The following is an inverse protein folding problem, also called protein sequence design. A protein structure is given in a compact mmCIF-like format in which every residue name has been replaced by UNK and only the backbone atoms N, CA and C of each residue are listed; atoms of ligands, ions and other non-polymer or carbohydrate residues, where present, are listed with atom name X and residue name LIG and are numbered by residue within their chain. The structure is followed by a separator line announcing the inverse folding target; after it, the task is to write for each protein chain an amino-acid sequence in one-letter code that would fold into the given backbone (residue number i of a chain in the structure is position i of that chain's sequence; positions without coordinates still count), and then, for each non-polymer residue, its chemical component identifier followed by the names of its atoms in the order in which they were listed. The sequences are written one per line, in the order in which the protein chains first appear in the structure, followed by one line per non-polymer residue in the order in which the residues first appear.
data_IF_550443739932
#
_entry.id   IF_550443739932
#
_cell.length_a   1.000
_cell.length_b   1.000
_cell.length_c   1.000
_cell.angle_alpha   90.00
_cell.angle_beta   90.00
_cell.angle_gamma   90.00
#
_symmetry.space_group_name_H-M   'P 1'
#
loop_
_entity.id
_entity.type
_entity.pdbx_description
1 polymer ?
#
# COMPACT_ATOMS: atom_id res chain seq x y z
N UNK A 1 60.28 -4.76 -84.01
CA UNK A 1 58.89 -6.44 -83.61
C UNK A 1 59.79 -5.93 -81.63
N UNK A 2 59.25 -6.27 -81.41
CA UNK A 2 59.59 -6.54 -79.30
C UNK A 2 59.98 -5.55 -78.89
N UNK A 3 59.21 -5.24 -77.84
CA UNK A 3 58.91 -5.67 -76.51
C UNK A 3 59.80 -5.42 -75.79
N UNK A 4 59.75 -3.72 -74.42
CA UNK A 4 59.64 -3.93 -73.20
C UNK A 4 61.38 -4.38 -72.19
N UNK A 5 61.20 -2.91 -72.25
CA UNK A 5 62.14 -2.53 -70.92
C UNK A 5 61.39 -2.70 -69.45
N UNK A 6 61.97 -3.02 -69.01
CA UNK A 6 61.87 -3.62 -67.15
C UNK A 6 60.67 -2.29 -66.51
N UNK A 7 60.22 -2.76 -65.30
CA UNK A 7 60.65 -1.70 -64.30
C UNK A 7 59.70 -2.87 -63.60
N UNK A 8 60.27 -3.01 -61.99
CA UNK A 8 59.77 -3.82 -60.79
C UNK A 8 58.61 -2.83 -60.04
N UNK A 9 57.63 -2.80 -59.58
CA UNK A 9 56.75 -2.32 -57.88
C UNK A 9 56.26 -3.33 -57.66
N UNK A 10 56.40 -3.17 -55.90
CA UNK A 10 56.41 -4.08 -55.01
C UNK A 10 54.94 -3.51 -54.38
N UNK A 11 54.18 -4.72 -54.25
CA UNK A 11 53.00 -4.82 -53.38
C UNK A 11 52.44 -5.38 -52.61
N UNK A 12 52.18 -4.18 -51.27
CA UNK A 12 52.44 -4.64 -49.86
C UNK A 12 50.55 -5.23 -49.86
N UNK A 13 50.30 -6.18 -48.44
CA UNK A 13 49.36 -6.58 -48.36
C UNK A 13 48.32 -6.18 -47.16
N UNK A 14 47.00 -5.69 -47.79
CA UNK A 14 46.43 -4.52 -47.24
C UNK A 14 45.82 -5.60 -46.03
N UNK A 15 45.32 -5.77 -45.14
CA UNK A 15 44.78 -6.45 -43.62
C UNK A 15 42.98 -6.18 -43.73
N UNK A 16 41.86 -6.67 -43.81
CA UNK A 16 40.79 -6.38 -43.92
C UNK A 16 40.62 -6.22 -42.26
N UNK A 17 39.82 -4.67 -42.22
CA UNK A 17 39.04 -3.88 -41.09
C UNK A 17 38.11 -4.61 -40.02
N UNK A 18 38.08 -4.59 -38.51
CA UNK A 18 37.09 -5.39 -37.74
C UNK A 18 35.95 -4.89 -38.24
N UNK A 19 34.63 -5.19 -38.19
CA UNK A 19 33.37 -4.73 -38.32
C UNK A 19 32.80 -4.04 -37.29
N UNK A 20 32.37 -3.18 -36.68
CA UNK A 20 31.90 -2.61 -35.50
C UNK A 20 30.67 -3.16 -35.94
N UNK A 21 30.72 -3.72 -34.10
CA UNK A 21 29.42 -4.44 -34.09
C UNK A 21 28.42 -3.55 -33.76
N UNK A 22 27.44 -2.80 -34.64
CA UNK A 22 25.96 -2.24 -33.98
C UNK A 22 25.59 -2.66 -32.62
N UNK A 23 25.79 -2.20 -31.75
CA UNK A 23 24.99 -2.29 -30.35
C UNK A 23 23.84 -1.95 -30.52
N UNK A 24 22.98 -2.97 -30.55
CA UNK A 24 21.72 -3.34 -30.07
C UNK A 24 21.74 -2.40 -28.99
N UNK A 25 20.59 -1.96 -28.71
CA UNK A 25 20.26 -1.11 -26.66
C UNK A 25 19.82 -2.62 -26.05
N UNK A 26 20.62 -3.22 -25.43
CA UNK A 26 20.31 -3.73 -24.68
C UNK A 26 18.84 -3.67 -23.40
N UNK A 27 18.19 -3.76 -23.62
CA UNK A 27 16.73 -3.93 -22.54
C UNK A 27 17.40 -3.62 -21.43
N UNK A 28 17.35 -2.21 -21.41
CA UNK A 28 17.36 -1.74 -19.58
C UNK A 28 16.09 -2.14 -19.52
N UNK A 29 16.29 -3.50 -18.48
CA UNK A 29 14.68 -3.94 -17.94
C UNK A 29 14.52 -2.65 -17.15
N UNK A 30 13.04 -2.30 -17.14
CA UNK A 30 12.57 -1.57 -16.58
C UNK A 30 12.16 -1.67 -15.25
N UNK A 31 13.05 -0.93 -14.65
CA UNK A 31 13.12 -0.82 -12.93
C UNK A 31 12.15 -0.16 -12.75
N UNK A 32 10.99 -0.61 -12.62
CA UNK A 32 9.84 0.33 -12.25
C UNK A 32 10.09 1.52 -11.18
N UNK A 33 9.80 2.78 -11.77
CA UNK A 33 10.18 3.83 -10.98
C UNK A 33 10.04 3.24 -9.35
N UNK A 34 11.41 3.84 -8.65
CA UNK A 34 11.13 3.69 -7.55
C UNK A 34 10.08 3.96 -6.70
N UNK A 35 8.53 4.67 -6.82
CA UNK A 35 7.69 4.90 -6.23
C UNK A 35 6.79 5.02 -7.23
N UNK A 36 6.79 3.70 -8.20
CA UNK A 36 5.65 3.38 -8.63
C UNK A 36 4.98 2.43 -7.41
N UNK A 37 3.64 2.40 -7.54
CA UNK A 37 2.27 1.64 -6.79
C UNK A 37 2.65 -0.11 -6.82
N UNK A 38 3.61 -0.56 -7.87
CA UNK A 38 4.14 -2.03 -7.38
C UNK A 38 5.22 -2.30 -7.04
N UNK A 39 6.53 -1.01 -7.22
CA UNK A 39 7.29 -1.12 -5.93
C UNK A 39 6.93 -0.62 -4.49
N UNK A 40 6.30 0.16 -4.47
CA UNK A 40 5.34 0.33 -3.26
C UNK A 40 4.52 -0.78 -2.57
N UNK A 41 4.01 -1.78 -3.32
CA UNK A 41 3.46 -2.71 -2.90
C UNK A 41 4.31 -3.95 -2.09
N UNK A 42 5.44 -4.15 -3.20
CA UNK A 42 6.84 -5.25 -3.32
C UNK A 42 7.96 -4.73 -1.39
N UNK A 43 7.61 -3.21 -1.38
CA UNK A 43 7.87 -2.73 -0.45
C UNK A 43 6.95 -3.42 1.02
N UNK A 44 6.38 -3.15 0.65
CA UNK A 44 5.01 -3.13 1.77
C UNK A 44 4.71 -5.11 1.98
N UNK A 45 5.41 -5.61 1.20
CA UNK A 45 4.84 -7.13 1.01
C UNK A 45 6.37 -7.72 1.68
N UNK A 46 7.17 -7.19 1.58
CA UNK A 46 8.93 -7.67 1.75
C UNK A 46 8.96 -7.17 3.83
N UNK A 47 8.05 -6.07 4.08
CA UNK A 47 8.18 -5.71 5.15
C UNK A 47 7.43 -6.50 6.47
N UNK A 48 6.16 -6.88 5.72
CA UNK A 48 5.70 -8.34 6.30
C UNK A 48 6.39 -9.29 6.33
N UNK A 49 7.06 -9.64 5.26
CA UNK A 49 8.11 -11.28 5.48
C UNK A 49 8.75 -10.94 6.41
N UNK A 50 10.10 -9.68 6.60
CA UNK A 50 10.68 -9.89 7.71
C UNK A 50 9.96 -9.58 9.27
N UNK A 51 8.47 -9.49 9.28
CA UNK A 51 8.05 -9.46 10.57
C UNK A 51 7.69 -10.65 10.62
N UNK A 52 7.17 -11.66 9.78
CA UNK A 52 6.16 -12.94 10.01
C UNK A 52 7.43 -13.98 9.62
N UNK A 53 8.05 -13.97 8.79
CA UNK A 53 9.12 -14.91 8.45
C UNK A 53 10.51 -15.17 9.18
N UNK A 54 10.91 -14.01 9.04
CA UNK A 54 12.01 -13.44 9.70
C UNK A 54 12.15 -13.75 11.16
N UNK A 55 10.93 -13.09 12.14
CA UNK A 55 10.81 -12.71 12.84
C UNK A 55 11.77 -11.17 13.45
N UNK A 56 12.02 -10.68 12.86
CA UNK A 56 12.05 -8.83 12.53
C UNK A 56 11.18 -8.25 13.04
N UNK A 57 10.11 -7.88 13.95
CA UNK A 57 9.69 -7.62 13.49
C UNK A 57 9.35 -5.96 13.84
N UNK A 58 10.15 -5.60 14.98
CA UNK A 58 10.79 -3.87 14.52
C UNK A 58 11.14 -3.36 13.34
N UNK A 59 12.24 -4.31 12.49
CA UNK A 59 12.82 -3.38 11.17
C UNK A 59 11.67 -3.91 10.35
N UNK A 60 10.58 -4.95 10.21
CA UNK A 60 9.66 -4.61 9.14
C UNK A 60 8.60 -3.77 9.80
N UNK A 61 8.11 -3.29 10.57
CA UNK A 61 7.44 -2.56 11.01
C UNK A 61 8.04 -1.75 10.71
N UNK A 62 9.20 -0.76 11.28
CA UNK A 62 9.83 0.57 10.40
C UNK A 62 9.76 0.69 9.32
N UNK A 63 10.22 -0.17 8.38
CA UNK A 63 9.90 -0.67 7.12
C UNK A 63 8.98 -0.12 6.47
N UNK A 64 7.58 -0.80 7.04
CA UNK A 64 6.32 -0.82 6.72
C UNK A 64 5.96 1.03 6.72
N UNK A 65 5.87 0.74 7.96
CA UNK A 65 5.93 2.83 8.07
C UNK A 65 6.42 3.74 6.89
N UNK A 66 7.45 3.17 6.89
CA UNK A 66 8.42 4.36 5.82
C UNK A 66 7.67 3.96 4.43
N UNK A 67 7.30 2.82 4.04
CA UNK A 67 6.60 2.77 2.82
C UNK A 67 5.34 3.60 3.16
N UNK A 68 4.28 2.95 3.80
CA UNK A 68 3.26 4.57 4.37
C UNK A 68 3.38 5.38 4.05
N UNK A 69 4.60 5.84 4.42
CA UNK A 69 4.96 7.39 4.37
C UNK A 69 5.03 7.84 2.95
N UNK A 70 5.47 6.69 2.37
CA UNK A 70 5.83 7.36 0.72
C UNK A 70 4.80 6.99 0.14
N UNK A 71 3.87 6.52 0.12
CA UNK A 71 2.71 5.96 -0.76
C UNK A 71 2.00 7.61 -0.07
N UNK A 72 1.46 7.89 0.95
CA UNK A 72 1.13 9.20 1.23
C UNK A 72 1.97 10.42 1.16
N UNK A 73 2.93 10.51 0.43
CA UNK A 73 3.58 11.23 -0.28
C UNK A 73 3.25 11.49 -1.56
N UNK A 74 2.64 10.46 -2.46
CA UNK A 74 2.71 10.00 -3.81
C UNK A 74 0.86 10.62 -4.12
N UNK A 75 0.79 10.53 -5.25
CA UNK A 75 -0.62 11.02 -5.82
C UNK A 75 -1.05 10.10 -5.93
N UNK A 76 -1.10 8.75 -5.60
CA UNK A 76 -1.39 7.50 -5.33
C UNK A 76 -2.41 7.30 -4.18
N UNK A 77 -3.57 8.30 -4.12
CA UNK A 77 -4.62 8.06 -3.02
C UNK A 77 -5.06 7.15 -2.50
N UNK A 78 -6.10 6.10 -4.06
CA UNK A 78 -6.96 5.09 -3.43
C UNK A 78 -5.62 3.77 -2.79
N UNK A 79 -4.12 3.57 -3.64
CA UNK A 79 -3.43 3.05 -3.11
C UNK A 79 -3.15 3.22 -1.77
N UNK A 80 -2.79 4.74 -1.00
CA UNK A 80 -2.45 5.16 0.17
C UNK A 80 -3.58 4.41 1.12
N UNK A 81 -4.72 4.83 0.63
CA UNK A 81 -5.89 4.58 1.44
C UNK A 81 -6.06 3.21 2.04
N UNK A 82 -6.21 2.35 0.92
CA UNK A 82 -5.82 0.71 0.85
C UNK A 82 -4.70 0.47 1.78
N UNK A 83 -3.52 0.99 1.19
CA UNK A 83 -2.69 0.27 2.15
C UNK A 83 -2.22 1.02 3.78
N UNK A 84 -2.80 1.83 3.93
CA UNK A 84 -2.74 1.83 5.62
C UNK A 84 -4.03 1.02 5.82
N UNK A 85 -5.27 1.05 5.39
CA UNK A 85 -6.64 0.35 6.23
C UNK A 85 -6.32 -1.46 6.18
N UNK A 86 -5.48 -1.69 5.13
CA UNK A 86 -5.27 -3.17 5.08
C UNK A 86 -3.74 -3.49 6.17
N UNK A 87 -2.97 -2.25 6.30
CA UNK A 87 -1.59 -1.98 7.56
C UNK A 87 -2.02 -2.46 8.82
N UNK A 88 -3.58 -1.47 9.02
CA UNK A 88 -4.04 -1.75 11.06
C UNK A 88 -5.24 -2.32 10.52
N UNK A 89 -5.80 -2.79 9.73
CA UNK A 89 -6.73 -4.33 9.84
C UNK A 89 -5.61 -5.57 10.00
N UNK A 90 -4.58 -5.39 9.73
CA UNK A 90 -3.54 -6.57 9.83
C UNK A 90 -2.70 -6.68 11.32
N UNK A 91 -2.78 -5.54 11.89
CA UNK A 91 -1.99 -5.22 13.01
C UNK A 91 -2.83 -6.09 14.16
N UNK A 92 -4.51 -4.73 13.69
CA UNK A 92 -5.80 -5.42 14.79
C UNK A 92 -6.00 -6.88 14.39
N UNK A 93 -6.39 -7.38 13.58
CA UNK A 93 -6.73 -9.25 13.42
C UNK A 93 -5.48 -10.22 14.45
N UNK A 94 -3.96 -9.29 14.37
CA UNK A 94 -3.24 -10.13 15.41
C UNK A 94 -3.46 -9.45 16.38
N UNK A 95 -4.34 -9.57 17.22
CA UNK A 95 -4.31 -8.17 18.35
C UNK A 95 -3.25 -7.12 18.53
N UNK A 96 -2.51 -6.65 17.85
CA UNK A 96 -1.31 -6.09 17.55
C UNK A 96 -1.78 -4.72 18.24
N UNK A 97 -2.89 -4.42 18.90
CA UNK A 97 -3.40 -2.80 19.12
C UNK A 97 -2.57 -1.44 18.73
N UNK A 98 -1.77 -1.42 19.69
CA UNK A 98 -0.61 -0.27 19.83
C UNK A 98 -0.34 -0.05 18.33
N UNK A 99 0.18 -0.56 17.74
CA UNK A 99 0.70 -0.59 16.32
C UNK A 99 -0.53 -0.75 15.53
N UNK A 100 -1.80 -1.19 15.21
CA UNK A 100 -3.16 -1.11 14.69
C UNK A 100 -3.41 0.56 15.14
N UNK A 101 -3.37 1.49 16.06
CA UNK A 101 -3.15 2.41 16.18
C UNK A 101 -2.64 3.53 15.89
N UNK A 102 -1.52 3.38 15.49
CA UNK A 102 -0.62 4.33 15.09
C UNK A 102 -0.28 4.56 13.92
N UNK A 103 -1.33 3.04 13.38
CA UNK A 103 -0.98 3.06 11.26
C UNK A 103 -2.50 3.72 11.10
N UNK A 104 -3.51 3.72 11.51
CA UNK A 104 -4.68 4.24 11.49
C UNK A 104 -4.70 5.72 11.77
N UNK A 105 -4.35 6.32 12.90
CA UNK A 105 -3.93 7.64 13.10
C UNK A 105 -2.95 8.40 12.77
N UNK A 106 -2.05 7.57 11.87
CA UNK A 106 -1.36 7.94 10.30
C UNK A 106 -2.14 8.24 9.33
N UNK A 107 -2.70 7.09 8.76
CA UNK A 107 -3.44 7.24 7.71
C UNK A 107 -4.54 8.16 7.50
N UNK A 108 -5.31 8.15 8.99
CA UNK A 108 -6.33 9.69 8.88
C UNK A 108 -5.97 10.98 8.59
N UNK A 109 -4.45 10.91 8.85
CA UNK A 109 -3.74 12.17 8.90
C UNK A 109 -3.25 13.02 7.14
N UNK A 110 -3.50 11.33 6.34
CA UNK A 110 -3.01 11.75 4.77
C UNK A 110 -3.60 12.64 4.07
N UNK A 111 -3.25 13.37 3.14
CA UNK A 111 -3.56 13.72 2.29
C UNK A 111 -4.83 13.10 1.33
N UNK A 112 -4.61 12.03 1.33
CA UNK A 112 -5.35 10.96 0.63
C UNK A 112 -7.02 10.90 1.62
N UNK A 113 -6.81 10.84 2.87
CA UNK A 113 -8.03 10.58 3.41
C UNK A 113 -8.96 11.64 3.58
N UNK A 114 -8.37 13.31 2.57
CA UNK A 114 -9.14 14.37 1.93
C UNK A 114 -9.56 14.77 1.06
N UNK A 115 -8.94 12.87 0.17
CA UNK A 115 -9.87 13.36 -1.38
C UNK A 115 -11.10 12.54 -1.17
N UNK A 116 -12.11 12.16 -2.25
CA UNK A 116 -13.22 12.14 -2.95
C UNK A 116 -12.93 10.73 -3.33
N UNK A 117 -13.02 9.70 -2.34
CA UNK A 117 -12.53 7.91 -2.67
C UNK A 117 -13.60 7.21 -1.83
N UNK A 118 -14.22 6.05 -2.89
CA UNK A 118 -14.95 5.16 -2.07
C UNK A 118 -14.08 4.65 -0.91
N UNK A 119 -12.85 3.81 -1.11
CA UNK A 119 -12.11 3.22 -0.29
C UNK A 119 -12.10 3.57 1.17
N UNK A 120 -12.22 5.03 1.24
CA UNK A 120 -12.28 5.72 2.80
C UNK A 120 -13.10 5.00 3.54
N UNK A 121 -14.49 4.37 3.47
CA UNK A 121 -15.23 3.88 3.81
C UNK A 121 -14.90 2.47 4.71
N UNK A 122 -13.83 1.82 3.54
CA UNK A 122 -13.51 0.43 4.59
C UNK A 122 -12.37 0.91 5.53
N UNK A 123 -11.56 1.59 5.43
CA UNK A 123 -11.00 2.18 6.31
C UNK A 123 -11.36 2.82 7.63
N UNK A 124 -12.45 3.55 7.18
CA UNK A 124 -13.09 4.06 8.85
C UNK A 124 -13.87 2.98 9.18
N UNK A 125 -14.40 1.67 8.66
CA UNK A 125 -14.91 0.26 9.67
C UNK A 125 -13.68 0.01 10.41
N UNK A 126 -13.08 -0.54 9.43
CA UNK A 126 -12.07 -1.09 10.14
C UNK A 126 -11.09 -0.11 11.77
N UNK A 127 -11.20 0.79 11.12
CA UNK A 127 -10.93 2.31 11.78
C UNK A 127 -11.33 1.86 13.66
N UNK A 128 -12.87 1.60 13.38
CA UNK A 128 -13.81 1.22 14.34
C UNK A 128 -14.21 0.05 15.18
N UNK A 129 -13.26 -0.81 13.90
CA UNK A 129 -13.13 -2.31 14.97
C UNK A 129 -11.87 -2.31 16.07
N UNK A 130 -10.60 -1.54 15.54
CA UNK A 130 -9.94 -1.23 16.71
C UNK A 130 -10.26 -0.37 18.04
N UNK A 131 -11.43 0.97 17.31
CA UNK A 131 -11.79 1.54 18.41
C UNK A 131 -12.48 0.52 19.79
N UNK A 132 -13.16 -0.15 19.02
CA UNK A 132 -14.53 -1.22 19.89
C UNK A 132 -13.55 -2.33 20.49
N UNK A 133 -12.27 -2.26 20.08
CA UNK A 133 -11.34 -3.65 20.76
C UNK A 133 -10.88 -2.72 21.82
N UNK A 134 -10.56 -1.58 21.95
CA UNK A 134 -10.10 -0.40 22.71
C UNK A 134 -10.91 -0.73 23.73
N UNK A 135 -12.31 -0.32 23.19
CA UNK A 135 -13.39 0.24 24.44
C UNK A 135 -13.71 1.54 24.14
N UNK A 136 -13.12 2.54 23.22
CA UNK A 136 -13.15 3.59 22.73
C UNK A 136 -14.55 3.55 22.24
N UNK A 137 -15.85 3.56 23.04
CA UNK A 137 -17.32 3.50 22.25
C UNK A 137 -17.45 4.57 21.73
N UNK A 138 -16.96 5.82 22.05
CA UNK A 138 -17.17 7.22 21.19
C UNK A 138 -16.03 7.05 19.60
N UNK A 139 -14.97 6.76 19.98
CA UNK A 139 -14.16 6.02 18.60
C UNK A 139 -15.13 5.75 17.90
N UNK A 140 -15.38 4.41 18.36
CA UNK A 140 -16.28 3.43 17.64
C UNK A 140 -17.59 3.98 16.76
N UNK A 141 -18.04 4.84 17.53
CA UNK A 141 -19.42 5.31 16.95
C UNK A 141 -19.03 6.40 15.96
N UNK A 142 -18.46 7.24 16.07
CA UNK A 142 -17.63 8.19 15.16
C UNK A 142 -17.30 7.55 14.35
N UNK A 143 -16.47 6.51 13.85
CA UNK A 143 -15.85 5.77 13.22
C UNK A 143 -16.81 5.33 11.97
N UNK A 144 -18.02 4.28 12.53
CA UNK A 144 -18.84 4.30 11.86
C UNK A 144 -19.46 4.70 11.03
N UNK A 145 -20.29 5.90 11.47
CA UNK A 145 -20.63 7.20 11.52
C UNK A 145 -19.91 7.58 9.56
N UNK A 146 -18.46 7.66 9.80
CA UNK A 146 -17.88 8.27 9.21
C UNK A 146 -18.19 7.03 7.53
N UNK A 147 -17.94 5.44 8.39
CA UNK A 147 -17.59 4.61 7.30
C UNK A 147 -19.43 4.94 6.27
N UNK A 148 -20.33 4.56 7.00
CA UNK A 148 -22.01 4.61 6.82
C UNK A 148 -22.21 5.47 6.12
N UNK A 149 -22.24 6.75 6.12
CA UNK A 149 -22.39 8.06 5.40
C UNK A 149 -21.16 7.76 3.76
N UNK A 150 -20.11 7.64 4.28
CA UNK A 150 -19.59 6.85 2.61
C UNK A 150 -19.81 5.46 2.17
N UNK A 151 -20.30 5.14 2.40
CA UNK A 151 -20.91 3.58 1.64
C UNK A 151 -22.53 3.96 1.18
N UNK A 152 -23.35 5.06 1.67
CA UNK A 152 -24.54 5.64 1.29
C UNK A 152 -24.07 6.45 0.17
N UNK A 153 -23.46 7.32 0.32
CA UNK A 153 -22.80 8.00 -0.76
C UNK A 153 -22.30 7.67 -2.39
N UNK A 154 -21.56 6.60 -2.05
CA UNK A 154 -20.78 5.61 -3.03
C UNK A 154 -21.57 4.24 -3.68
N UNK A 155 -22.28 3.76 -2.49
CA UNK A 155 -22.88 2.78 -3.18
C UNK A 155 -24.90 2.64 -2.64
N UNK A 156 -24.99 3.82 -2.25
CA UNK A 156 -26.26 3.90 -2.27
C UNK A 156 -27.10 3.06 -0.96
N UNK A 157 -28.37 3.29 -0.55
CA UNK A 157 -28.80 3.33 0.49
C UNK A 157 -29.14 2.12 0.91
N UNK A 158 -29.21 1.16 -0.27
CA UNK A 158 -29.86 -0.18 0.17
C UNK A 158 -28.56 -1.20 -0.28
N UNK A 159 -27.02 -0.35 -0.24
CA UNK A 159 -25.92 -1.25 -0.40
C UNK A 159 -25.53 -2.40 0.47
N UNK A 160 -24.80 -3.43 -0.03
CA UNK A 160 -24.11 -4.42 1.25
C UNK A 160 -23.34 -3.91 2.53
N UNK A 161 -22.54 -2.75 1.68
CA UNK A 161 -21.64 -2.43 2.01
C UNK A 161 -21.90 -1.37 3.82
N UNK A 162 -23.05 -0.94 3.17
CA UNK A 162 -24.05 0.16 3.76
C UNK A 162 -24.65 -0.48 4.76
N UNK A 163 -25.21 -1.99 4.29
CA UNK A 163 -26.14 -2.56 5.16
C UNK A 163 -25.33 -3.39 6.50
N UNK A 164 -23.96 -4.00 5.66
CA UNK A 164 -22.79 -4.36 6.88
C UNK A 164 -22.43 -3.39 7.76
N UNK A 165 -22.21 -2.23 7.84
CA UNK A 165 -21.37 -0.91 8.36
C UNK A 165 -22.65 -0.98 9.38
N UNK A 166 -23.98 -0.48 8.98
CA UNK A 166 -25.18 -0.40 9.86
C UNK A 166 -25.01 -1.63 10.85
N UNK A 167 -25.19 -2.88 10.90
CA UNK A 167 -25.22 -4.25 11.43
C UNK A 167 -23.84 -4.41 12.07
N UNK A 168 -22.56 -3.78 11.87
CA UNK A 168 -21.90 -3.79 12.94
C UNK A 168 -21.97 -2.50 14.07
N UNK A 169 -22.26 -1.74 13.42
CA UNK A 169 -22.74 -0.29 14.31
C UNK A 169 -23.55 -0.76 15.36
N UNK A 170 -25.00 -1.38 14.83
CA UNK A 170 -25.98 -1.75 15.52
C UNK A 170 -25.44 -3.26 16.82
N UNK A 171 -24.83 -3.88 16.58
CA UNK A 171 -24.38 -4.85 17.13
C UNK A 171 -23.22 -4.39 18.07
N UNK A 172 -22.36 -3.37 17.82
CA UNK A 172 -21.31 -2.77 18.63
C UNK A 172 -21.71 -1.57 19.66
N UNK A 173 -23.26 -0.75 19.49
CA UNK A 173 -23.84 -0.52 20.43
C UNK A 173 -24.57 -1.59 21.61
N UNK A 174 -25.22 -2.43 21.23
CA UNK A 174 -25.70 -3.29 22.00
C UNK A 174 -25.08 -4.25 23.11
N UNK A 175 -24.12 -4.45 23.11
CA UNK A 175 -22.99 -4.79 23.51
C UNK A 175 -22.50 -3.68 24.75
N UNK A 176 -22.00 -2.59 24.39
CA UNK A 176 -22.19 -1.40 25.37
C UNK A 176 -22.93 -1.12 26.32
N UNK A 177 -24.53 -1.33 25.84
CA UNK A 177 -25.95 -1.12 26.64
C UNK A 177 -25.78 -2.16 27.61
N UNK A 178 -25.38 -3.54 27.03
CA UNK A 178 -24.90 -4.73 28.01
C UNK A 178 -24.05 -5.00 29.40
N UNK A 179 -22.56 -4.18 28.89
CA UNK A 179 -22.13 -4.04 29.72
C UNK A 179 -22.53 -3.00 30.54
N UNK A 180 -23.04 -1.79 30.72
CA UNK A 180 -23.06 -1.05 30.65
C UNK A 180 -24.39 -1.07 31.68
N UNK A 181 -25.62 -2.21 31.86
CA UNK A 181 -26.26 -2.88 32.87
C UNK A 181 -25.96 -3.59 33.71
N UNK A 182 -24.53 -4.24 33.19
CA UNK A 182 -24.21 -5.46 34.34
C UNK A 182 -23.40 -4.54 35.46
N UNK A 183 -22.53 -3.70 34.97
CA UNK A 183 -22.24 -2.79 36.03
C UNK A 183 -23.11 -2.38 37.32
N UNK A 184 -24.19 -1.95 36.70
CA UNK A 184 -25.26 -0.94 37.73
C UNK A 184 -26.07 -2.08 38.64
N UNK A 185 -25.66 -3.48 38.47
CA UNK A 185 -26.27 -4.08 39.70
C UNK A 185 -24.82 -5.11 40.74
N UNK A 186 -24.17 -4.36 40.90
CA UNK A 186 -23.07 -4.26 42.04
C UNK A 186 -23.58 -3.21 42.86
#
# INVERSE_FOLDING_TARGET
MRIAAAVLVTLATVAPLPRAQAQTPSQAGQQAPANSEEALKGRIDAAYKLMMDAGRFDEGYAQLRATLLDAARSDFYDFTVESYSSAGATFLNNQILDNAEEIFAEGLKTRAMQQDIAKRGDFYLNYAMLKQAEKDYQGFVSMCAAATNLYAHYHGQESQELLYANDVLATGVAAFGQIASAINIE
#
